data_IF_536593766909
#
_entry.id   IF_536593766909
#
_cell.length_a   1.000
_cell.length_b   1.000
_cell.length_c   1.000
_cell.angle_alpha   90.00
_cell.angle_beta   90.00
_cell.angle_gamma   90.00
#
_symmetry.space_group_name_H-M   'P 1'
#
loop_
_entity.id
_entity.type
_entity.pdbx_description
1 polymer ?
#
# COMPACT_ATOMS: atom_id res chain seq x y z
N UNK A 1 -6.43 18.61 -4.80
CA UNK A 1 -5.24 17.73 -5.45
C UNK A 1 -5.63 16.29 -5.83
N UNK A 2 -4.99 15.78 -6.98
CA UNK A 2 -5.04 14.43 -7.54
C UNK A 2 -4.95 13.12 -7.50
N UNK A 3 -5.87 12.81 -6.50
CA UNK A 3 -4.92 11.33 -5.96
C UNK A 3 -4.31 10.34 -6.97
N UNK A 4 -3.08 9.66 -7.16
CA UNK A 4 -2.93 9.07 -8.50
C UNK A 4 -3.02 7.90 -8.19
N UNK A 5 -4.23 6.90 -8.55
CA UNK A 5 -4.51 5.84 -8.45
C UNK A 5 -3.40 4.85 -9.48
N UNK A 6 -2.64 3.89 -9.07
CA UNK A 6 -1.79 2.67 -9.32
C UNK A 6 -2.87 1.33 -9.10
N UNK A 7 -3.36 0.65 -10.57
CA UNK A 7 -3.69 -0.72 -10.41
C UNK A 7 -2.39 -1.46 -10.39
N UNK A 8 -2.35 -2.79 -9.19
CA UNK A 8 -1.17 -3.59 -9.66
C UNK A 8 -2.26 -5.15 -9.74
N UNK A 9 -1.46 -5.61 -10.74
CA UNK A 9 -2.69 -7.17 -11.09
C UNK A 9 -2.20 -8.19 -9.90
N UNK A 10 -2.99 -9.07 -9.69
CA UNK A 10 -2.77 -10.32 -9.55
C UNK A 10 -1.29 -11.06 -9.96
N UNK A 11 -0.88 -11.97 -9.20
CA UNK A 11 0.85 -12.60 -9.87
C UNK A 11 1.60 -11.37 -9.78
N UNK A 12 1.40 -10.50 -9.30
CA UNK A 12 2.35 -9.65 -8.94
C UNK A 12 3.27 -9.59 -8.06
N UNK A 13 4.91 -9.50 -8.28
CA UNK A 13 5.81 -10.00 -7.47
C UNK A 13 6.80 -9.02 -7.33
N UNK A 14 7.73 -8.91 -6.04
CA UNK A 14 8.32 -7.96 -5.90
C UNK A 14 8.10 -6.37 -5.56
N UNK A 15 6.84 -6.31 -4.97
CA UNK A 15 6.39 -5.07 -5.43
C UNK A 15 6.78 -4.53 -4.42
N UNK A 16 7.30 -3.02 -4.65
CA UNK A 16 7.59 -1.75 -4.05
C UNK A 16 6.79 -0.33 -4.21
N UNK A 17 6.27 0.15 -3.34
CA UNK A 17 5.77 1.55 -3.55
C UNK A 17 6.11 2.98 -3.02
N UNK A 18 6.66 3.48 -3.28
CA UNK A 18 7.29 4.61 -2.76
C UNK A 18 6.77 6.18 -3.01
N UNK A 19 6.25 6.96 -2.29
CA UNK A 19 5.80 8.20 -2.06
C UNK A 19 7.15 9.84 -3.00
N UNK A 20 7.27 10.24 -3.37
CA UNK A 20 8.03 10.57 -4.37
C UNK A 20 8.31 11.94 -3.52
N UNK A 21 6.89 12.53 -2.83
CA UNK A 21 6.90 14.30 -2.38
C UNK A 21 6.37 14.09 -1.03
N UNK A 22 7.43 15.44 -0.19
CA UNK A 22 6.62 15.69 0.89
C UNK A 22 5.49 15.61 1.00
N UNK A 23 4.42 15.27 0.12
CA UNK A 23 3.04 15.78 0.43
C UNK A 23 2.45 14.63 1.44
N UNK A 24 1.83 15.57 2.35
CA UNK A 24 1.02 15.00 3.57
C UNK A 24 0.13 13.75 3.00
N UNK A 25 0.17 12.97 2.27
CA UNK A 25 -0.51 11.88 1.51
C UNK A 25 0.54 10.80 2.09
N UNK A 26 -0.60 9.64 2.63
CA UNK A 26 0.28 8.37 3.07
C UNK A 26 -0.14 7.60 1.87
N UNK A 27 0.37 6.14 1.84
CA UNK A 27 0.03 5.17 0.55
C UNK A 27 -1.31 4.85 1.40
N UNK A 28 -2.47 4.87 0.74
CA UNK A 28 -3.90 3.63 0.68
C UNK A 28 -3.76 2.38 0.16
N UNK A 29 -3.44 1.47 0.97
CA UNK A 29 -3.45 -0.06 -0.60
C UNK A 29 -5.01 -0.76 -0.27
N UNK A 30 -5.65 -0.91 -1.19
CA UNK A 30 -7.25 -1.66 -1.06
C UNK A 30 -7.24 -2.73 -2.20
N UNK A 31 -7.61 -3.68 -1.50
CA UNK A 31 -7.94 -4.90 -2.82
C UNK A 31 -9.59 -4.63 -3.76
N UNK A 32 -8.77 -4.85 -4.74
CA UNK A 32 -9.73 -4.07 -6.13
C UNK A 32 -11.38 -5.43 -5.87
N UNK A 33 -10.90 -7.03 -5.80
CA UNK A 33 -11.68 -7.66 -5.44
C UNK A 33 -13.04 -7.66 -4.77
N UNK A 34 -12.58 -7.72 -3.27
CA UNK A 34 -13.49 -7.42 -2.20
C UNK A 34 -13.51 -6.32 -1.91
N UNK A 35 -12.43 -4.81 -2.36
CA UNK A 35 -13.12 -3.72 -1.87
C UNK A 35 -12.07 -3.19 -0.56
N UNK A 36 -12.00 -4.59 0.29
CA UNK A 36 -11.26 -4.22 1.11
C UNK A 36 -10.17 -3.31 1.60
N UNK A 37 -9.91 -2.85 2.75
CA UNK A 37 -8.65 -2.16 2.89
C UNK A 37 -7.32 -2.20 3.70
N UNK A 38 -6.19 -2.62 2.95
CA UNK A 38 -5.09 -3.16 3.23
C UNK A 38 -4.06 -2.45 3.99
N UNK A 39 -3.70 -1.14 3.71
CA UNK A 39 -2.95 -0.42 4.76
C UNK A 39 -4.10 0.54 4.38
N UNK A 40 -3.66 1.55 5.84
CA UNK A 40 -4.59 3.38 5.60
C UNK A 40 -5.65 3.24 5.32
N UNK A 41 -6.94 2.70 5.81
CA UNK A 41 -8.19 3.09 6.20
C UNK A 41 -8.52 3.87 6.71
N UNK A 42 -9.42 5.63 6.01
CA UNK A 42 -9.35 6.98 5.81
C UNK A 42 -9.52 7.10 7.54
N UNK A 43 -8.69 7.92 8.45
CA UNK A 43 -8.72 8.33 9.81
C UNK A 43 -8.07 7.82 10.03
N UNK A 44 -7.13 6.97 10.47
CA UNK A 44 -6.14 6.18 11.10
C UNK A 44 -5.00 6.69 10.69
N UNK A 45 -3.93 7.26 11.88
CA UNK A 45 -2.46 7.39 11.32
C UNK A 45 -1.72 6.61 11.58
N UNK A 46 -1.34 5.80 10.23
CA UNK A 46 -0.17 4.67 10.45
C UNK A 46 1.19 5.08 10.70
N UNK A 47 1.53 4.82 12.06
CA UNK A 47 2.94 4.42 12.17
C UNK A 47 3.57 3.46 11.12
N UNK A 48 4.71 3.39 10.93
CA UNK A 48 5.30 2.04 10.30
C UNK A 48 5.18 0.84 10.74
N UNK A 49 4.86 0.09 10.32
CA UNK A 49 4.73 -1.70 10.83
C UNK A 49 5.16 -2.32 9.76
N UNK A 50 5.30 -3.84 9.67
CA UNK A 50 5.07 -5.19 9.11
C UNK A 50 3.94 -5.91 10.30
N UNK A 51 2.64 -6.27 8.59
CA UNK A 51 1.70 -6.93 8.90
C UNK A 51 1.92 -7.76 8.12
N UNK A 52 0.57 -8.88 8.22
CA UNK A 52 -0.07 -9.55 7.59
C UNK A 52 -1.03 -9.30 6.61
N UNK A 53 -1.29 -9.07 5.61
CA UNK A 53 -2.55 -9.13 4.61
C UNK A 53 -2.65 -10.02 3.15
N UNK A 54 -3.62 -10.52 2.87
CA UNK A 54 -3.54 -11.25 1.29
C UNK A 54 -2.83 -12.66 1.86
N UNK A 55 -2.58 -13.12 2.68
CA UNK A 55 -1.38 -14.41 2.69
C UNK A 55 -0.27 -14.14 2.78
N UNK A 56 0.25 -12.64 2.56
CA UNK A 56 1.15 -11.96 2.48
C UNK A 56 1.70 -11.38 3.13
N UNK A 57 3.34 -11.43 3.88
CA UNK A 57 3.69 -9.97 4.77
C UNK A 57 3.97 -8.78 3.78
N UNK A 58 3.68 -7.79 4.58
CA UNK A 58 3.57 -6.38 3.95
C UNK A 58 4.39 -5.55 5.11
N UNK A 59 5.18 -4.65 4.86
CA UNK A 59 5.81 -3.78 5.06
C UNK A 59 6.18 -2.54 5.15
N UNK A 60 5.50 -1.96 5.40
CA UNK A 60 4.98 -0.01 5.99
C UNK A 60 5.79 0.53 6.89
N UNK A 61 6.73 1.35 5.77
CA UNK A 61 7.84 2.42 6.67
C UNK A 61 6.98 3.78 6.20
N UNK A 62 7.48 4.62 7.60
CA UNK A 62 6.82 6.02 7.30
C UNK A 62 8.09 6.78 8.28
N UNK A 63 9.16 7.77 7.09
CA UNK A 63 10.55 7.87 8.03
C UNK A 63 10.43 9.58 6.89
N UNK A 64 9.74 10.41 8.41
CA UNK A 64 9.67 11.85 7.61
C UNK A 64 8.70 11.95 7.29
N UNK A 65 9.04 12.29 5.79
CA UNK A 65 8.16 13.08 5.11
C UNK A 65 7.86 11.45 3.43
N UNK A 66 8.64 10.14 4.06
CA UNK A 66 8.37 9.18 3.06
C UNK A 66 8.01 8.35 3.48
N UNK A 67 7.16 7.64 3.00
CA UNK A 67 6.02 6.58 3.07
C UNK A 67 6.83 5.58 2.16
N UNK A 68 6.56 4.38 2.44
CA UNK A 68 7.17 3.00 1.56
C UNK A 68 6.38 1.97 1.93
N UNK A 69 5.77 1.01 1.05
CA UNK A 69 5.34 -0.11 0.94
C UNK A 69 6.04 -1.37 0.26
N UNK A 70 6.09 -2.06 0.72
CA UNK A 70 6.85 -3.33 0.20
C UNK A 70 6.04 -4.79 0.52
N UNK A 71 5.81 -5.69 -0.35
CA UNK A 71 5.40 -7.23 -0.50
C UNK A 71 6.55 -8.17 -1.22
N UNK A 72 7.07 -9.15 -0.97
CA UNK A 72 7.32 -10.26 -1.82
C UNK A 72 6.38 -11.28 -3.21
N UNK A 73 5.26 -10.87 -2.38
CA UNK A 73 4.04 -11.17 -3.60
C UNK A 73 4.41 -12.89 -3.48
N UNK A 74 3.83 -13.42 -4.49
CA UNK A 74 3.09 -12.67 -5.63
C UNK A 74 1.86 -12.41 -4.86
N UNK A 75 1.29 -11.34 -5.38
CA UNK A 75 0.03 -10.87 -5.24
C UNK A 75 -1.55 -12.09 -5.31
N UNK A 76 -2.67 -11.98 -4.65
CA UNK A 76 -3.49 -13.35 -4.63
C UNK A 76 -4.43 -12.33 -5.63
N UNK A 77 -4.96 -11.28 -5.58
CA UNK A 77 -5.56 -10.37 -5.93
C UNK A 77 -5.33 -9.33 -6.31
N UNK A 78 -6.05 -8.55 -7.25
CA UNK A 78 -5.82 -6.79 -7.51
C UNK A 78 -5.44 -6.27 -6.81
N UNK A 79 -4.90 -5.30 -6.62
CA UNK A 79 -5.11 -4.10 -5.81
C UNK A 79 -4.89 -2.82 -6.22
N UNK A 80 -5.22 -1.58 -5.50
CA UNK A 80 -5.45 -0.76 -5.75
C UNK A 80 -4.26 0.70 -4.80
N UNK A 81 -3.50 0.90 -5.39
CA UNK A 81 -2.21 1.96 -4.51
C UNK A 81 -3.14 3.35 -5.10
N UNK A 82 -3.33 4.20 -3.24
CA UNK A 82 -4.07 6.02 -3.97
C UNK A 82 -2.92 6.30 -2.62
#
# INVERSE_FOLDING_TARGET
>A
AAVKLVQIPAGARHIQIEALEKAPHRIVVKNQVTGSFILNPKGKEATGRTFTALGLEWEHTVEDAKDSLKTSGPLPEAIAVL
#
